data_IF_040875580253
#
_entry.id   IF_040875580253
#
_cell.length_a   1.000
_cell.length_b   1.000
_cell.length_c   1.000
_cell.angle_alpha   90.00
_cell.angle_beta   90.00
_cell.angle_gamma   90.00
#
_symmetry.space_group_name_H-M   'P 1'
#
loop_
_entity.id
_entity.type
_entity.pdbx_description
1 polymer ?
#
# COMPACT_ATOMS: atom_id res chain seq x y z
N UNK A 1 7.76 -13.66 9.74
CA UNK A 1 5.84 -13.14 9.51
C UNK A 1 6.24 -11.91 9.38
N UNK A 2 5.85 -11.33 8.26
CA UNK A 2 6.17 -9.93 7.71
C UNK A 2 4.97 -9.01 8.10
N UNK A 3 5.03 -7.65 8.38
CA UNK A 3 3.57 -6.72 8.60
C UNK A 3 4.51 -5.60 7.88
N UNK A 4 3.53 -5.18 6.68
CA UNK A 4 3.53 -3.86 6.63
C UNK A 4 2.07 -2.68 7.04
N UNK A 5 2.26 -2.00 7.43
CA UNK A 5 1.85 -0.46 7.71
C UNK A 5 0.42 -0.28 6.92
N UNK A 6 -0.42 -0.88 7.03
CA UNK A 6 -1.84 -0.84 6.00
C UNK A 6 -1.58 0.80 5.74
N UNK A 7 -2.26 0.47 4.22
CA UNK A 7 -3.36 1.91 3.39
C UNK A 7 -4.15 2.57 4.34
N UNK A 8 -3.81 3.62 4.91
CA UNK A 8 -4.70 4.61 5.29
C UNK A 8 -5.80 4.97 4.13
N UNK A 9 -6.81 4.36 3.66
CA UNK A 9 -7.85 4.97 3.08
C UNK A 9 -8.79 6.38 3.67
N UNK A 10 -9.16 7.39 2.59
CA UNK A 10 -10.09 8.06 2.89
C UNK A 10 -11.49 7.17 2.75
N UNK A 11 -12.65 8.04 3.42
CA UNK A 11 -14.39 6.91 3.57
C UNK A 11 -14.55 7.08 1.64
N UNK A 12 -14.33 5.51 1.57
CA UNK A 12 -15.53 4.85 0.55
C UNK A 12 -16.66 4.29 0.38
N UNK A 13 -16.97 3.89 1.36
CA UNK A 13 -18.58 3.53 1.51
C UNK A 13 -19.15 3.76 2.72
N UNK A 14 -20.18 4.38 2.73
CA UNK A 14 -21.11 5.20 4.00
C UNK A 14 -22.27 3.93 4.34
N UNK A 15 -23.14 4.31 5.00
CA UNK A 15 -24.54 3.90 5.63
C UNK A 15 -24.83 4.98 6.34
N UNK A 16 -26.44 5.68 6.31
CA UNK A 16 -27.07 5.90 6.84
C UNK A 16 -27.48 5.37 7.94
N UNK A 17 -27.45 6.06 9.52
CA UNK A 17 -27.96 5.61 10.59
C UNK A 17 -29.13 6.21 11.36
N UNK A 18 -30.19 5.81 11.66
CA UNK A 18 -31.44 6.78 12.17
C UNK A 18 -31.27 6.33 14.28
N UNK A 19 -31.18 6.82 14.32
CA UNK A 19 -31.11 6.85 16.11
C UNK A 19 -32.02 7.97 16.11
N UNK A 20 -32.40 8.03 18.07
CA UNK A 20 -33.19 8.56 18.75
C UNK A 20 -32.83 10.33 18.64
N UNK A 21 -31.35 10.70 18.03
CA UNK A 21 -30.52 11.92 18.01
C UNK A 21 -30.66 12.10 16.34
N UNK A 22 -31.76 11.18 15.29
CA UNK A 22 -31.39 11.91 14.43
C UNK A 22 -30.67 10.73 13.01
N UNK A 23 -31.33 11.17 11.82
CA UNK A 23 -30.15 10.34 10.52
C UNK A 23 -28.52 10.95 11.15
N UNK A 24 -27.36 10.09 11.20
CA UNK A 24 -26.22 10.31 10.72
C UNK A 24 -25.75 9.43 9.58
N UNK A 25 -24.85 9.90 8.78
CA UNK A 25 -23.94 9.05 7.90
C UNK A 25 -22.53 8.52 8.72
N UNK A 26 -22.89 7.27 8.63
CA UNK A 26 -22.01 6.23 9.32
C UNK A 26 -20.72 5.79 8.31
N UNK A 27 -19.70 5.83 8.65
CA UNK A 27 -18.55 5.02 7.86
C UNK A 27 -18.29 3.34 7.01
N UNK A 28 -18.96 2.84 6.82
CA UNK A 28 -18.43 1.13 6.65
C UNK A 28 -16.96 0.69 6.06
N UNK A 29 -16.30 1.53 5.10
CA UNK A 29 -15.23 1.25 4.66
C UNK A 29 -14.61 2.81 4.55
N UNK A 30 -13.56 2.96 4.89
CA UNK A 30 -12.36 3.94 4.71
C UNK A 30 -12.29 4.84 6.14
N UNK A 31 -11.43 5.88 6.61
CA UNK A 31 -11.32 6.68 7.56
C UNK A 31 -10.09 5.55 8.36
N UNK A 32 -10.08 4.72 8.09
CA UNK A 32 -9.22 3.53 8.80
C UNK A 32 -8.45 2.61 7.58
N UNK A 33 -7.01 1.88 8.49
CA UNK A 33 -6.59 1.31 7.59
C UNK A 33 -6.78 0.32 7.29
N UNK A 34 -6.49 0.01 5.90
CA UNK A 34 -7.23 -1.76 5.38
C UNK A 34 -5.43 -2.04 5.20
N UNK A 35 -5.57 -3.79 4.98
CA UNK A 35 -4.42 -4.33 4.69
C UNK A 35 -3.68 -4.32 5.94
N UNK A 36 -3.75 -4.35 7.35
CA UNK A 36 -3.25 -4.80 8.61
C UNK A 36 -2.64 -6.15 9.12
N UNK A 37 -3.12 -7.34 8.29
CA UNK A 37 -3.09 -8.34 8.82
C UNK A 37 -1.38 -8.58 8.48
N UNK A 38 -0.67 -9.79 9.26
CA UNK A 38 0.52 -10.21 9.15
C UNK A 38 0.50 -11.52 7.66
N UNK A 39 1.40 -11.39 6.94
CA UNK A 39 1.94 -11.90 5.90
C UNK A 39 2.99 -13.02 5.75
N UNK A 40 3.06 -13.97 5.58
CA UNK A 40 4.11 -15.04 5.76
C UNK A 40 5.33 -14.10 4.36
N UNK A 41 6.50 -14.45 4.89
CA UNK A 41 7.37 -14.04 4.09
C UNK A 41 8.82 -15.05 4.03
N UNK A 42 9.64 -15.01 3.00
CA UNK A 42 10.92 -15.57 3.35
C UNK A 42 11.79 -14.21 2.91
N UNK A 43 13.14 -14.74 4.11
CA UNK A 43 14.72 -13.98 3.48
C UNK A 43 15.87 -14.91 3.74
N UNK A 44 16.22 -14.90 2.47
CA UNK A 44 17.70 -15.57 2.09
C UNK A 44 18.71 -14.77 2.69
N UNK A 45 19.71 -15.30 3.09
CA UNK A 45 21.24 -14.32 3.10
C UNK A 45 22.17 -14.98 3.64
N UNK A 46 23.42 -14.86 2.41
CA UNK A 46 24.58 -15.57 2.57
C UNK A 46 25.43 -14.76 2.25
N UNK A 47 26.55 -15.02 2.44
CA UNK A 47 28.12 -14.19 2.69
C UNK A 47 29.27 -15.06 2.60
N UNK A 48 30.19 -14.81 2.56
CA UNK A 48 31.77 -15.06 2.62
C UNK A 48 32.57 -13.91 2.62
N UNK A 49 33.54 -14.86 3.94
CA UNK A 49 35.20 -13.82 3.69
C UNK A 49 36.05 -14.21 2.44
N UNK A 50 36.20 -13.23 2.26
CA UNK A 50 37.30 -13.48 0.55
C UNK A 50 38.83 -13.90 1.72
N UNK A 51 39.11 -13.28 2.46
CA UNK A 51 40.53 -13.87 3.68
C UNK A 51 40.19 -14.16 4.59
N UNK A 52 41.35 -15.02 4.71
CA UNK A 52 41.97 -15.71 5.90
C UNK A 52 41.74 -14.89 7.30
N UNK A 53 41.90 -13.35 7.49
CA UNK A 53 41.70 -12.73 8.47
C UNK A 53 40.63 -12.46 9.03
N UNK A 54 38.97 -12.75 8.09
CA UNK A 54 37.95 -12.03 8.15
C UNK A 54 37.68 -11.09 8.22
N UNK A 55 38.83 -10.18 7.26
CA UNK A 55 39.08 -8.85 6.95
C UNK A 55 37.95 -8.05 6.43
N UNK A 56 37.62 -8.79 4.89
CA UNK A 56 37.05 -8.37 3.99
C UNK A 56 36.03 -9.41 3.61
N UNK A 57 35.20 -9.18 2.90
CA UNK A 57 34.02 -10.15 2.50
C UNK A 57 32.57 -9.72 1.94
N UNK A 58 31.92 -10.53 1.41
CA UNK A 58 30.50 -10.06 0.86
C UNK A 58 29.84 -10.29 1.98
N UNK A 59 28.37 -10.03 1.86
CA UNK A 59 27.03 -10.57 2.09
C UNK A 59 25.63 -10.18 0.86
N UNK A 60 25.15 -11.02 0.58
CA UNK A 60 24.21 -10.78 -0.36
C UNK A 60 22.61 -11.22 0.38
N UNK A 61 22.02 -10.58 0.51
CA UNK A 61 20.45 -10.62 0.82
C UNK A 61 19.10 -10.60 0.19
N UNK A 62 18.03 -11.51 -0.07
CA UNK A 62 17.31 -11.93 -0.86
C UNK A 62 15.90 -11.61 0.30
N UNK A 63 14.75 -10.77 -0.04
CA UNK A 63 13.58 -10.88 0.80
C UNK A 63 12.59 -10.66 -0.07
N UNK A 64 11.37 -11.36 0.04
CA UNK A 64 10.02 -11.23 -0.56
C UNK A 64 8.94 -11.26 1.00
N UNK A 65 8.17 -10.38 0.63
CA UNK A 65 6.89 -9.98 1.85
C UNK A 65 6.12 -10.48 1.87
N UNK A 66 5.47 -11.74 0.56
CA UNK A 66 4.29 -12.01 0.44
C UNK A 66 3.53 -11.29 -0.18
N UNK A 67 2.48 -11.63 -0.38
CA UNK A 67 1.37 -10.95 -1.32
C UNK A 67 0.12 -10.98 -0.40
N UNK A 68 -0.40 -9.58 -0.09
CA UNK A 68 -1.22 -9.09 0.46
C UNK A 68 -2.37 -8.98 0.35
N UNK A 69 -3.91 -9.16 0.41
CA UNK A 69 -4.85 -9.43 0.36
C UNK A 69 -5.57 -8.45 0.87
N UNK A 70 -6.73 -7.63 0.30
CA UNK A 70 -7.97 -7.02 0.77
C UNK A 70 -9.23 -7.30 0.25
N UNK A 71 -10.50 -7.72 1.28
CA UNK A 71 -11.94 -7.63 -0.06
C UNK A 71 -12.34 -7.74 1.03
N UNK A 72 -13.82 -6.47 0.39
CA UNK A 72 -14.97 -6.25 1.42
C UNK A 72 -16.04 -5.94 -0.01
N UNK A 73 -17.16 -6.61 0.62
CA UNK A 73 -18.24 -6.99 -0.71
C UNK A 73 -19.50 -6.50 0.27
N UNK A 74 -20.38 -5.98 0.05
CA UNK A 74 -21.55 -5.15 0.89
C UNK A 74 -22.52 -5.30 -0.68
N UNK A 75 -23.84 -5.82 -0.22
CA UNK A 75 -25.31 -6.05 -1.68
C UNK A 75 -26.26 -5.04 -0.21
N UNK A 76 -27.54 -4.75 -0.57
CA UNK A 76 -28.45 -4.09 0.06
C UNK A 76 -29.21 -5.07 1.03
N UNK A 77 -29.15 -6.63 0.96
CA UNK A 77 -29.74 -7.51 1.89
C UNK A 77 -29.35 -7.82 2.82
N UNK A 78 -27.73 -7.14 2.83
CA UNK A 78 -26.65 -6.71 4.04
C UNK A 78 -26.87 -5.19 4.92
N UNK A 79 -27.15 -4.59 3.92
CA UNK A 79 -26.86 -3.40 4.91
C UNK A 79 -27.59 -2.50 3.39
N UNK A 80 -29.14 -2.16 4.48
CA UNK A 80 -29.79 -1.25 3.62
C UNK A 80 -29.71 0.39 2.34
N UNK A 81 -28.86 0.93 3.06
CA UNK A 81 -28.60 1.55 2.17
C UNK A 81 -27.07 2.06 2.39
N UNK A 82 -26.39 2.15 0.94
CA UNK A 82 -24.97 2.01 0.83
C UNK A 82 -24.84 3.13 -0.24
N UNK A 83 -24.12 4.15 0.85
CA UNK A 83 -23.13 5.49 -0.45
C UNK A 83 -22.07 5.16 -0.48
N UNK A 84 -21.26 5.90 -1.95
CA UNK A 84 -20.23 6.59 -1.78
C UNK A 84 -20.17 7.70 -1.45
N UNK A 85 -19.23 8.32 -0.67
CA UNK A 85 -19.11 9.94 -0.06
C UNK A 85 -18.19 10.24 -0.70
N UNK A 86 -18.24 11.70 -1.49
CA UNK A 86 -17.45 12.28 -1.74
C UNK A 86 -17.53 14.08 -1.90
N UNK A 87 -16.77 14.74 -2.46
CA UNK A 87 -17.16 16.29 -1.88
C UNK A 87 -17.03 17.18 -3.33
N UNK A 88 -18.21 17.40 -3.62
CA UNK A 88 -18.66 17.95 -4.72
C UNK A 88 -18.04 19.95 -4.46
N UNK A 89 -17.32 19.84 -5.55
CA UNK A 89 -16.15 21.15 -5.80
C UNK A 89 -16.80 22.06 -7.04
N UNK A 90 -17.91 21.90 -7.26
CA UNK A 90 -18.69 22.96 -8.36
C UNK A 90 -18.20 24.00 -7.88
N UNK A 91 -19.13 24.48 -6.59
CA UNK A 91 -18.67 25.76 -6.19
C UNK A 91 -17.10 25.86 -5.43
N UNK A 92 -16.33 26.58 -6.15
CA UNK A 92 -14.52 26.57 -5.46
C UNK A 92 -14.76 27.20 -4.45
N UNK A 93 -15.35 27.56 -3.44
CA UNK A 93 -15.19 28.63 -2.34
C UNK A 93 -15.86 27.37 -1.07
N UNK A 94 -17.02 26.61 -1.36
CA UNK A 94 -17.30 25.82 -0.04
C UNK A 94 -17.79 24.48 -0.94
N UNK A 95 -16.71 23.23 -0.41
CA UNK A 95 -16.81 22.06 -0.76
C UNK A 95 -17.93 21.42 -0.53
N UNK A 96 -19.23 20.98 -0.92
CA UNK A 96 -20.60 20.36 -0.12
C UNK A 96 -19.58 18.94 -0.08
N UNK A 97 -19.94 18.18 0.77
CA UNK A 97 -20.40 16.52 0.77
C UNK A 97 -21.65 16.13 0.18
N UNK A 98 -21.08 15.38 -0.77
CA UNK A 98 -22.71 14.31 -1.27
C UNK A 98 -22.30 13.23 -1.21
N UNK A 99 -23.37 12.39 -2.11
CA UNK A 99 -23.11 10.62 -2.14
C UNK A 99 -23.60 10.41 -3.21
N UNK A 100 -22.91 8.95 -3.92
CA UNK A 100 -23.58 8.16 -4.76
C UNK A 100 -23.97 7.34 -4.33
N UNK A 101 -26.00 7.31 -4.70
CA UNK A 101 -26.42 6.16 -4.26
C UNK A 101 -26.06 4.96 -4.75
N UNK A 102 -25.67 3.87 -4.03
CA UNK A 102 -25.57 2.48 -4.60
C UNK A 102 -26.97 1.59 -4.26
N UNK A 103 -27.37 1.67 -3.12
CA UNK A 103 -28.70 1.04 -2.52
C UNK A 103 -29.00 1.51 -2.23
N UNK A 104 -30.78 2.04 -2.14
CA UNK A 104 -31.65 2.31 -1.16
C UNK A 104 -32.91 2.06 -0.86
N UNK A 105 -33.49 1.77 -0.14
CA UNK A 105 -35.15 0.80 -0.45
C UNK A 105 -36.01 1.57 -0.89
N UNK A 106 -36.45 1.40 -1.95
CA UNK A 106 -37.52 2.05 -2.82
C UNK A 106 -36.46 2.81 -3.92
N UNK A 107 -35.46 3.05 -4.23
CA UNK A 107 -35.06 3.80 -5.27
C UNK A 107 -34.03 3.40 -5.89
N UNK A 108 -32.90 2.06 -5.31
CA UNK A 108 -32.35 1.28 -6.22
C UNK A 108 -31.67 0.38 -5.04
N UNK A 109 -31.33 -1.02 -5.90
CA UNK A 109 -30.99 -1.60 -5.58
C UNK A 109 -29.27 -2.23 -6.29
N UNK A 110 -28.23 -2.37 -4.86
CA UNK A 110 -27.26 -2.36 -5.82
C UNK A 110 -26.38 -3.33 -4.51
N UNK A 111 -24.64 -3.10 -5.04
CA UNK A 111 -23.55 -3.62 -4.09
C UNK A 111 -22.28 -3.16 -4.45
N UNK A 112 -21.44 -3.28 -3.74
CA UNK A 112 -20.21 -2.79 -3.80
C UNK A 112 -19.32 -3.90 -3.26
N UNK A 113 -18.25 -3.69 -3.99
CA UNK A 113 -16.97 -4.90 -3.74
C UNK A 113 -15.62 -3.67 -3.43
N UNK A 114 -14.92 -3.68 -2.91
CA UNK A 114 -13.47 -3.31 -2.84
C UNK A 114 -12.73 -4.21 -2.79
N UNK A 115 -11.68 -4.06 -3.45
CA UNK A 115 -10.11 -5.56 -3.21
C UNK A 115 -9.19 -4.49 -3.48
N UNK A 116 -8.19 -5.01 -2.75
CA UNK A 116 -6.92 -4.61 -2.86
C UNK A 116 -5.87 -5.77 -2.40
N UNK A 117 -4.55 -5.29 -3.12
CA UNK A 117 -3.54 -6.33 -3.18
C UNK A 117 -2.20 -5.22 -2.44
N UNK A 118 -1.46 -6.18 -2.13
CA UNK A 118 -0.31 -5.37 -2.01
C UNK A 118 1.16 -6.40 -1.81
N UNK A 119 2.23 -6.48 -2.45
CA UNK A 119 3.51 -6.79 -2.40
C UNK A 119 4.69 -5.97 -2.60
N UNK A 120 5.13 -6.30 -1.69
CA UNK A 120 7.13 -6.50 -1.54
C UNK A 120 8.15 -7.03 -1.55
N UNK A 121 9.36 -6.84 -2.36
CA UNK A 121 10.45 -7.49 -2.35
C UNK A 121 11.75 -6.51 -2.24
N UNK A 122 12.83 -7.38 -2.25
CA UNK A 122 14.29 -6.49 -2.01
C UNK A 122 15.27 -7.59 -1.90
N UNK A 123 16.28 -7.17 -2.63
CA UNK A 123 17.73 -7.38 -2.84
C UNK A 123 18.78 -6.31 -2.17
N UNK A 124 19.66 -6.41 -1.46
CA UNK A 124 20.40 -5.84 -1.05
C UNK A 124 22.26 -6.68 -1.78
N UNK A 125 22.98 -6.46 -1.68
CA UNK A 125 24.53 -6.98 -1.73
C UNK A 125 25.73 -6.21 -1.27
N UNK A 126 26.06 -6.33 -0.15
CA UNK A 126 27.10 -5.33 0.61
C UNK A 126 28.44 -6.13 0.94
N UNK A 127 29.42 -4.91 0.46
CA UNK A 127 30.69 -5.53 0.65
C UNK A 127 30.83 -5.46 2.82
N UNK A 128 31.63 -6.26 2.92
CA UNK A 128 31.74 -6.61 4.20
C UNK A 128 33.29 -6.39 4.59
N UNK A 129 33.21 -5.09 5.70
CA UNK A 129 35.10 -4.63 6.37
C UNK A 129 34.86 -4.95 7.61
N UNK A 130 35.61 -5.70 8.17
CA UNK A 130 35.47 -5.97 9.85
C UNK A 130 36.51 -4.51 10.42
N UNK A 131 35.73 -3.49 11.16
CA UNK A 131 36.21 -2.78 11.80
C UNK A 131 36.65 -2.77 13.09
N UNK A 132 36.28 -3.50 14.09
CA UNK A 132 36.90 -4.22 15.23
C UNK A 132 35.98 -5.18 16.16
N UNK A 133 36.70 -6.05 17.31
CA UNK A 133 36.24 -6.70 18.06
C UNK A 133 36.74 -6.23 19.66
N UNK A 134 35.44 -5.85 20.38
CA UNK A 134 35.84 -6.06 22.09
C UNK A 134 34.21 -6.05 22.70
N UNK A 135 35.07 -7.05 23.62
CA UNK A 135 33.99 -7.96 24.95
C UNK A 135 33.25 -8.54 23.83
N UNK A 136 33.96 -9.39 23.67
CA UNK A 136 32.82 -10.57 22.49
C UNK A 136 32.10 -10.23 21.04
N UNK A 137 32.12 -9.00 21.16
CA UNK A 137 31.21 -8.20 19.81
C UNK A 137 32.26 -7.72 18.90
N UNK A 138 31.77 -8.40 17.79
CA UNK A 138 32.73 -7.57 16.38
C UNK A 138 31.80 -6.53 16.29
N UNK A 139 32.37 -5.77 15.28
CA UNK A 139 31.75 -4.82 14.62
C UNK A 139 32.37 -4.51 13.04
N UNK A 140 31.02 -4.81 12.06
CA UNK A 140 31.57 -4.40 10.87
C UNK A 140 30.78 -3.28 9.93
N UNK A 141 31.64 -2.70 8.83
CA UNK A 141 30.93 -1.66 8.04
C UNK A 141 30.28 -2.65 7.06
N UNK A 142 29.22 -2.52 6.48
CA UNK A 142 28.73 -2.89 5.33
C UNK A 142 28.37 -1.83 4.47
N UNK A 143 29.18 -1.92 3.02
CA UNK A 143 28.72 -0.76 2.13
C UNK A 143 28.57 -1.36 0.57
N UNK A 144 27.17 -0.73 0.13
CA UNK A 144 27.45 -1.45 -1.23
C UNK A 144 25.47 -1.30 -2.05
N UNK A 145 24.89 -2.13 -2.49
CA UNK A 145 23.87 -1.40 -3.75
C UNK A 145 22.76 -2.05 -2.82
N UNK A 146 21.53 -1.67 -2.73
CA UNK A 146 19.84 -1.77 -2.40
C UNK A 146 19.17 -1.83 -3.25
N UNK A 147 18.19 -2.54 -3.80
CA UNK A 147 16.97 -2.61 -4.17
C UNK A 147 15.97 -2.74 -3.67
N UNK A 148 14.82 -1.98 -3.87
CA UNK A 148 13.78 -2.56 -2.83
C UNK A 148 12.39 -1.95 -3.96
N UNK A 149 11.22 -3.27 -4.09
CA UNK A 149 10.37 -3.16 -5.35
C UNK A 149 9.08 -3.57 -4.35
N UNK A 150 7.88 -2.60 -4.53
CA UNK A 150 6.61 -2.79 -3.86
C UNK A 150 5.74 -2.19 -4.43
N UNK A 151 4.31 -3.04 -4.94
CA UNK A 151 3.38 -2.37 -6.01
C UNK A 151 2.55 -2.98 -4.87
N UNK A 152 1.57 -2.04 -4.69
CA UNK A 152 -0.33 -1.98 -4.21
C UNK A 152 -1.41 -1.23 -5.26
N UNK A 153 -2.33 -2.16 -4.79
CA UNK A 153 -3.48 -1.96 -5.95
C UNK A 153 -4.85 -1.66 -5.39
N UNK A 154 -5.82 -1.06 -5.42
CA UNK A 154 -7.08 -0.78 -5.19
C UNK A 154 -7.57 -0.89 -6.52
N UNK A 155 -9.08 -1.28 -6.36
CA UNK A 155 -9.90 -1.36 -7.12
C UNK A 155 -11.42 -1.61 -6.12
N UNK A 156 -12.11 -0.51 -7.02
CA UNK A 156 -13.59 -0.21 -6.34
C UNK A 156 -14.91 -0.58 -7.04
N UNK A 157 -15.50 -1.13 -7.04
CA UNK A 157 -16.48 -1.58 -8.19
C UNK A 157 -17.67 -1.55 -7.21
N UNK A 158 -18.76 -0.84 -8.37
CA UNK A 158 -20.02 -0.60 -7.44
C UNK A 158 -20.93 -1.43 -9.01
N UNK A 159 -22.67 -1.60 -8.64
CA UNK A 159 -23.55 -1.78 -9.32
C UNK A 159 -25.14 -1.65 -8.68
N UNK A 160 -25.23 -0.99 -9.71
CA UNK A 160 -26.83 -0.27 -8.98
C UNK A 160 -28.21 -0.59 -9.85
N UNK A 161 -29.26 -0.96 -9.50
CA UNK A 161 -30.33 -1.05 -10.56
C UNK A 161 -31.61 0.06 -9.70
N UNK A 162 -31.68 0.51 -10.80
CA UNK A 162 -33.03 1.35 -10.47
C UNK A 162 -34.40 1.11 -10.06
N UNK A 163 -34.85 1.45 -9.50
CA UNK A 163 -36.29 1.27 -8.48
C UNK A 163 -36.96 2.07 -8.72
N UNK A 164 -36.83 3.31 -8.53
CA UNK A 164 -37.45 4.43 -9.38
C UNK A 164 -37.40 5.30 -10.38
N UNK A 165 -38.33 5.86 -11.14
CA UNK A 165 -37.83 7.17 -12.16
C UNK A 165 -37.75 8.12 -12.12
N UNK A 166 -37.74 8.32 -10.29
CA UNK A 166 -37.49 9.93 -10.05
C UNK A 166 -35.89 9.47 -10.20
N UNK A 167 -35.21 8.32 -10.16
CA UNK A 167 -33.77 8.35 -9.68
C UNK A 167 -33.26 7.70 -11.56
N UNK A 168 -34.18 6.92 -12.16
CA UNK A 168 -33.63 6.64 -13.45
C UNK A 168 -35.06 5.82 -13.99
N UNK A 169 -34.87 6.25 -14.89
CA UNK A 169 -35.96 5.26 -15.56
C UNK A 169 -35.93 2.91 -14.72
N UNK A 170 -36.98 2.82 -14.42
CA UNK A 170 -37.16 1.59 -13.49
C UNK A 170 -36.35 0.31 -14.31
N UNK A 171 -35.40 -0.03 -14.06
CA UNK A 171 -34.57 -1.56 -14.54
C UNK A 171 -33.21 -0.66 -14.72
N UNK A 172 -32.87 0.51 -14.63
CA UNK A 172 -32.10 0.84 -15.30
C UNK A 172 -30.56 0.23 -14.78
N UNK A 173 -29.18 0.24 -15.24
CA UNK A 173 -28.23 -0.67 -14.69
C UNK A 173 -27.14 0.26 -14.62
N UNK A 174 -26.43 0.61 -14.15
CA UNK A 174 -25.04 1.76 -13.22
C UNK A 174 -24.08 0.31 -13.20
N UNK A 175 -23.10 0.38 -13.56
CA UNK A 175 -21.58 -0.11 -13.40
C UNK A 175 -21.02 0.30 -13.15
N UNK A 176 -20.38 1.19 -11.99
CA UNK A 176 -18.92 2.08 -11.73
C UNK A 176 -17.95 1.15 -11.44
N UNK A 177 -16.54 1.61 -11.84
CA UNK A 177 -15.22 1.04 -11.63
C UNK A 177 -14.33 2.33 -11.39
N UNK A 178 -13.02 2.08 -10.23
CA UNK A 178 -12.45 3.05 -9.87
C UNK A 178 -10.92 1.71 -9.87
N UNK A 179 -9.88 1.92 -10.12
CA UNK A 179 -9.11 1.61 -9.98
C UNK A 179 -8.00 2.16 -9.92
N UNK A 180 -6.54 2.48 -8.77
CA UNK A 180 -5.37 2.82 -8.87
C UNK A 180 -4.39 1.88 -8.00
N UNK A 181 -3.49 1.96 -9.22
CA UNK A 181 -2.25 0.96 -9.23
C UNK A 181 -1.21 1.48 -9.30
N UNK A 182 -0.27 1.44 -8.32
CA UNK A 182 0.89 2.05 -7.66
C UNK A 182 2.36 1.30 -7.53
N UNK A 183 3.19 1.77 -8.45
CA UNK A 183 4.55 1.03 -8.35
C UNK A 183 5.59 2.08 -7.67
N UNK A 184 6.47 1.21 -7.05
CA UNK A 184 7.89 1.41 -6.68
C UNK A 184 8.85 1.03 -6.29
N UNK A 185 9.85 1.40 -7.24
CA UNK A 185 11.35 0.79 -7.28
C UNK A 185 12.26 1.76 -7.02
N UNK A 186 13.32 1.16 -6.01
CA UNK A 186 14.06 2.04 -5.46
C UNK A 186 15.34 1.17 -5.82
N UNK A 187 16.61 2.43 -6.26
CA UNK A 187 17.70 1.68 -6.51
C UNK A 187 18.75 3.01 -5.85
N UNK A 188 19.32 2.31 -4.90
CA UNK A 188 20.66 2.77 -4.26
C UNK A 188 21.75 2.29 -3.84
N UNK A 189 22.97 3.21 -3.34
CA UNK A 189 24.11 2.78 -2.52
C UNK A 189 23.49 2.27 -1.40
N UNK A 190 23.99 1.70 -0.42
CA UNK A 190 23.90 1.47 1.03
C UNK A 190 25.05 1.81 1.66
N UNK A 191 24.86 2.23 3.10
CA UNK A 191 26.10 2.12 4.21
C UNK A 191 25.61 1.65 5.19
N UNK A 192 25.71 1.15 6.47
CA UNK A 192 25.86 0.04 7.29
C UNK A 192 26.70 -0.18 8.18
N UNK A 193 26.35 -0.79 9.62
CA UNK A 193 26.96 -0.78 10.84
C UNK A 193 26.35 -2.64 11.29
N UNK A 194 26.91 -3.66 10.78
CA UNK A 194 26.91 -4.83 11.24
C UNK A 194 27.14 -5.38 13.09
N UNK A 195 26.63 -5.53 13.76
CA UNK A 195 27.24 -6.45 15.35
C UNK A 195 26.92 -7.55 15.10
N UNK A 196 27.97 -8.68 16.05
CA UNK A 196 28.07 -9.65 16.17
C UNK A 196 28.17 -10.17 17.48
N UNK A 197 27.32 -10.32 18.25
CA UNK A 197 27.86 -10.51 19.73
C UNK A 197 27.94 -12.15 20.12
N UNK A 198 28.54 -12.79 20.69
CA UNK A 198 28.61 -14.61 21.11
C UNK A 198 28.62 -14.63 22.48
N UNK A 199 28.10 -15.12 23.24
CA UNK A 199 28.21 -15.87 24.42
C UNK A 199 27.83 -17.40 24.96
N UNK A 200 28.48 -18.62 25.16
CA UNK A 200 27.86 -19.46 25.58
C UNK A 200 27.27 -20.23 24.22
N UNK A 201 25.73 -20.13 24.88
CA UNK A 201 24.68 -20.85 23.37
C UNK A 201 23.83 -20.16 23.10
N UNK A 202 24.12 -18.77 23.49
CA UNK A 202 23.82 -17.00 22.57
C UNK A 202 24.21 -16.32 21.87
N UNK A 203 23.62 -16.22 20.87
CA UNK A 203 24.44 -14.96 19.99
C UNK A 203 23.41 -13.98 19.93
N UNK A 204 23.45 -12.63 19.25
CA UNK A 204 23.06 -11.78 18.96
C UNK A 204 23.92 -10.52 17.71
N UNK A 205 22.66 -10.45 16.69
CA UNK A 205 23.19 -10.00 15.88
C UNK A 205 22.30 -8.71 15.68
N UNK A 206 22.85 -7.42 15.74
CA UNK A 206 22.54 -6.48 15.09
C UNK A 206 22.96 -5.67 13.97
N UNK A 207 22.10 -5.25 13.27
CA UNK A 207 21.99 -4.59 11.98
C UNK A 207 21.62 -3.26 12.09
N UNK A 208 22.23 -2.05 11.48
CA UNK A 208 21.59 -0.82 10.80
C UNK A 208 22.26 -0.44 9.92
N UNK A 209 21.21 -0.10 8.66
CA UNK A 209 21.69 0.37 7.28
C UNK A 209 20.46 2.03 6.83
N UNK A 210 21.54 2.27 5.79
CA UNK A 210 20.85 3.22 5.34
C UNK A 210 21.39 3.23 3.94
N UNK A 211 20.56 3.46 2.99
CA UNK A 211 20.26 3.43 1.64
C UNK A 211 20.02 4.77 1.36
N UNK A 212 20.41 5.05 -0.38
CA UNK A 212 20.19 6.67 -0.61
C UNK A 212 20.42 6.48 -2.03
N UNK A 213 19.18 6.85 -2.83
CA UNK A 213 19.16 6.50 -4.04
C UNK A 213 17.93 6.76 -4.78
N UNK A 214 17.88 6.92 -6.02
CA UNK A 214 16.14 7.14 -7.23
C UNK A 214 15.32 6.18 -6.63
N UNK A 215 14.10 6.79 -6.31
CA UNK A 215 12.79 5.75 -6.38
C UNK A 215 11.97 5.88 -7.49
N UNK A 216 11.90 5.47 -8.26
CA UNK A 216 10.74 5.54 -9.30
C UNK A 216 9.63 5.42 -9.01
N UNK A 217 8.46 6.02 -9.36
CA UNK A 217 7.35 5.78 -8.44
C UNK A 217 6.37 6.07 -9.95
N UNK A 218 5.48 5.29 -9.98
CA UNK A 218 4.25 5.15 -11.20
C UNK A 218 2.87 5.03 -10.12
N UNK A 219 2.15 5.55 -10.75
CA UNK A 219 0.62 5.57 -10.30
C UNK A 219 -0.11 5.88 -11.90
N UNK A 220 -1.06 4.20 -12.01
CA UNK A 220 -1.90 4.38 -12.93
C UNK A 220 -3.34 4.11 -12.40
N UNK A 221 -4.29 4.90 -12.46
CA UNK A 221 -6.05 5.30 -12.45
C UNK A 221 -6.31 5.07 -13.67
N UNK A 222 -7.60 4.23 -13.29
CA UNK A 222 -8.43 3.93 -14.64
C UNK A 222 -10.14 3.77 -13.93
N UNK A 223 -10.85 4.84 -14.66
CA UNK A 223 -12.19 4.62 -14.34
C UNK A 223 -12.90 3.91 -15.41
N UNK A 224 -14.46 3.63 -14.91
CA UNK A 224 -15.18 2.85 -16.28
C UNK A 224 -16.11 2.94 -15.20
N UNK A 225 -17.62 4.00 -16.18
CA UNK A 225 -18.92 3.44 -16.30
C UNK A 225 -19.43 2.85 -17.26
N UNK A 226 -20.18 1.87 -16.76
CA UNK A 226 -21.49 1.03 -17.88
C UNK A 226 -22.59 1.74 -17.48
N UNK A 227 -23.23 2.51 -17.93
CA UNK A 227 -24.87 2.47 -18.13
C UNK A 227 -25.61 1.98 -19.18
N UNK A 228 -26.52 1.18 -17.95
CA UNK A 228 -27.80 0.25 -19.62
C UNK A 228 -28.89 1.03 -18.78
N UNK A 229 -29.92 1.48 -20.01
CA UNK A 229 -30.88 2.24 -19.83
C UNK A 229 -32.32 1.60 -20.98
N UNK A 230 -32.91 0.59 -21.01
CA UNK A 230 -33.58 -0.10 -21.68
C UNK A 230 -32.63 -0.69 -22.58
N UNK A 231 -32.48 -1.07 -23.78
CA UNK A 231 -32.01 -1.49 -24.62
C UNK A 231 -30.17 -0.54 -25.13
N UNK A 232 -30.55 0.10 -25.01
CA UNK A 232 -29.32 1.55 -24.76
C UNK A 232 -27.93 0.87 -24.31
N UNK A 233 -27.07 0.73 -24.43
CA UNK A 233 -25.77 0.66 -23.34
C UNK A 233 -24.71 1.75 -24.00
N UNK A 234 -24.44 2.36 -22.54
CA UNK A 234 -23.00 3.43 -22.99
C UNK A 234 -21.72 2.82 -22.21
N UNK A 235 -20.48 2.76 -22.37
CA UNK A 235 -19.40 3.03 -22.03
C UNK A 235 -18.83 4.06 -22.18
N UNK A 236 -18.16 4.67 -20.34
CA UNK A 236 -17.11 5.86 -20.48
C UNK A 236 -16.20 5.12 -19.87
N UNK A 237 -15.25 6.10 -19.93
CA UNK A 237 -13.75 5.41 -19.12
C UNK A 237 -13.60 6.53 -18.26
N UNK A 238 -14.67 6.49 -17.55
CA UNK A 238 -14.55 7.25 -16.12
C UNK A 238 -15.40 6.65 -15.09
N UNK A 239 -14.76 6.51 -13.87
CA UNK A 239 -15.60 6.31 -12.56
C UNK A 239 -15.88 7.20 -11.71
N UNK A 240 -16.21 6.80 -10.39
CA UNK A 240 -17.24 8.38 -9.79
C UNK A 240 -15.39 9.08 -9.24
N UNK A 241 -14.14 8.08 -8.65
CA UNK A 241 -13.26 9.14 -8.60
C UNK A 241 -12.13 9.08 -9.37
N UNK A 242 -12.10 8.76 -10.35
CA UNK A 242 -11.08 8.44 -11.41
C UNK A 242 -11.93 9.03 -12.55
N UNK A 243 -11.87 10.03 -12.62
CA UNK A 243 -12.16 11.21 -14.23
C UNK A 243 -11.64 11.17 -15.54
N UNK A 244 -11.59 12.20 -16.44
CA UNK A 244 -10.38 12.02 -17.47
C UNK A 244 -9.42 13.00 -16.93
N UNK A 245 -9.74 14.07 -15.85
CA UNK A 245 -8.95 14.92 -15.37
C UNK A 245 -7.84 14.37 -14.57
N UNK A 246 -8.14 12.94 -13.94
CA UNK A 246 -7.05 12.44 -13.09
C UNK A 246 -6.49 11.63 -13.40
N UNK A 247 -7.08 10.89 -14.64
CA UNK A 247 -7.26 9.22 -15.10
C UNK A 247 -5.75 9.23 -16.02
N UNK A 248 -4.99 7.90 -16.50
CA UNK A 248 -4.01 7.62 -16.60
C UNK A 248 -2.40 7.25 -16.02
N UNK A 249 -1.54 6.78 -16.56
CA UNK A 249 -0.04 7.11 -16.27
C UNK A 249 0.90 8.34 -15.71
N UNK A 250 0.95 8.50 -14.60
CA UNK A 250 1.69 9.29 -13.93
C UNK A 250 3.56 8.47 -13.28
N UNK A 251 4.12 9.24 -13.91
CA UNK A 251 5.60 8.83 -13.36
C UNK A 251 6.65 9.78 -13.14
N UNK A 252 7.27 9.63 -12.11
CA UNK A 252 7.93 10.71 -11.65
C UNK A 252 9.51 9.62 -11.23
N UNK A 253 10.59 10.25 -10.92
CA UNK A 253 11.68 9.89 -9.83
C UNK A 253 12.05 10.86 -8.94
N UNK A 254 12.39 10.54 -7.80
CA UNK A 254 13.18 11.54 -6.77
C UNK A 254 13.92 10.30 -6.04
N UNK A 255 15.31 11.63 -5.46
CA UNK A 255 15.76 10.93 -4.13
C UNK A 255 14.91 10.28 -3.36
N UNK A 256 15.50 9.31 -2.67
CA UNK A 256 14.87 8.66 -1.40
C UNK A 256 15.71 8.18 -0.56
N UNK A 257 15.45 8.06 1.03
CA UNK A 257 16.29 7.00 1.57
C UNK A 257 15.55 5.92 2.16
N UNK A 258 16.42 4.89 2.67
CA UNK A 258 15.55 3.49 2.98
C UNK A 258 16.66 3.26 4.14
N UNK A 259 15.84 3.45 5.40
CA UNK A 259 16.34 3.11 6.48
C UNK A 259 16.25 1.64 6.93
N UNK A 260 16.84 0.55 7.49
CA UNK A 260 16.74 -0.67 7.80
C UNK A 260 17.37 -0.63 8.90
N UNK A 261 16.48 -1.36 10.00
CA UNK A 261 17.36 -2.11 10.99
C UNK A 261 16.80 -3.50 11.09
N UNK A 262 18.01 -4.46 11.50
CA UNK A 262 17.47 -5.77 12.08
C UNK A 262 17.83 -6.11 13.25
N UNK A 263 16.99 -6.79 14.26
CA UNK A 263 17.75 -7.55 15.37
C UNK A 263 17.60 -8.82 15.84
N UNK A 264 18.47 -9.53 15.78
CA UNK A 264 18.12 -11.28 15.83
C UNK A 264 19.23 -11.90 16.91
N UNK A 265 18.48 -13.28 17.69
CA UNK A 265 18.43 -13.77 18.70
C UNK A 265 19.02 -14.41 18.38
N UNK A 266 19.77 -15.92 18.65
CA UNK A 266 20.80 -17.28 18.14
C UNK A 266 20.49 -17.76 18.95
N UNK A 267 20.14 -19.28 19.45
CA UNK A 267 20.16 -20.07 19.67
C UNK A 267 21.10 -21.29 19.49
N UNK A 268 22.28 -21.36 19.49
CA UNK A 268 23.04 -22.23 18.85
C UNK A 268 23.16 -23.69 19.51
N UNK A 269 21.93 -24.83 19.61
CA UNK A 269 21.66 -25.94 19.93
C UNK A 269 22.31 -27.22 19.34
N UNK A 270 22.44 -27.25 18.14
CA UNK A 270 23.22 -28.28 17.18
C UNK A 270 24.70 -27.62 16.34
N UNK A 271 25.65 -28.41 16.32
CA UNK A 271 27.06 -28.20 15.97
C UNK A 271 26.92 -27.63 14.57
N UNK A 272 26.93 -26.51 14.53
CA UNK A 272 27.52 -25.40 13.30
C UNK A 272 25.65 -24.68 12.98
N UNK A 273 24.94 -24.85 13.38
CA UNK A 273 23.51 -24.52 12.80
C UNK A 273 22.79 -23.67 14.34
N UNK A 274 22.88 -22.34 14.25
CA UNK A 274 21.75 -21.49 15.12
C UNK A 274 20.15 -21.31 14.65
N UNK A 275 19.19 -21.54 15.72
CA UNK A 275 17.58 -21.72 15.65
C UNK A 275 17.91 -19.87 16.05
N UNK A 276 17.34 -19.15 15.45
CA UNK A 276 16.97 -17.68 14.90
C UNK A 276 15.97 -17.30 15.62
N UNK A 277 15.58 -16.19 16.29
CA UNK A 277 14.52 -15.17 16.14
C UNK A 277 14.82 -13.75 16.24
N UNK A 278 14.28 -12.75 15.35
CA UNK A 278 14.64 -11.56 14.91
C UNK A 278 13.33 -10.46 14.79
N UNK A 279 13.82 -9.39 14.62
CA UNK A 279 12.92 -8.51 14.41
C UNK A 279 13.68 -7.63 13.25
N UNK A 280 12.50 -7.09 12.16
CA UNK A 280 13.58 -6.33 10.99
C UNK A 280 12.36 -5.36 10.79
N UNK A 281 12.98 -3.99 10.60
CA UNK A 281 12.24 -2.94 10.17
C UNK A 281 12.76 -2.46 9.08
N UNK A 282 12.40 -1.75 7.83
CA UNK A 282 12.30 -1.12 6.61
C UNK A 282 11.74 -0.13 6.55
N UNK A 283 12.15 1.07 6.16
CA UNK A 283 11.12 2.09 5.35
C UNK A 283 11.71 2.87 4.21
N UNK A 284 10.47 2.94 3.48
CA UNK A 284 11.42 3.62 2.11
C UNK A 284 10.40 5.51 2.16
N UNK A 285 11.22 6.36 2.16
CA UNK A 285 10.31 7.65 2.03
C UNK A 285 10.10 8.12 0.86
N UNK A 286 9.03 8.82 0.87
CA UNK A 286 8.48 9.35 -0.43
C UNK A 286 7.48 8.25 -1.74
N UNK A 287 7.19 7.21 -0.66
CA UNK A 287 6.51 6.21 -1.53
C UNK A 287 5.14 6.73 -2.07
N UNK A 288 4.65 5.85 -3.24
CA UNK A 288 3.13 6.31 -3.50
C UNK A 288 2.18 4.69 -3.26
N UNK A 289 1.22 5.54 -2.77
CA UNK A 289 0.33 4.18 -2.16
C UNK A 289 -1.07 4.43 -3.31
N UNK A 290 -1.82 3.98 -3.28
CA UNK A 290 -3.25 3.97 -3.30
C UNK A 290 -3.89 5.05 -3.05
N UNK A 291 -3.93 5.82 -1.93
CA UNK A 291 -4.47 6.38 -0.83
C UNK A 291 -3.70 8.00 -1.44
N UNK A 292 -2.89 7.96 -1.65
CA UNK A 292 -2.20 9.22 -1.90
C UNK A 292 -2.66 9.53 -3.27
N UNK A 293 -3.30 8.99 -4.14
CA UNK A 293 -3.64 8.87 -5.75
C UNK A 293 -5.13 9.41 -5.66
N UNK A 294 -6.02 8.81 -4.98
CA UNK A 294 -7.24 8.87 -4.51
C UNK A 294 -7.63 10.57 -4.21
N UNK A 295 -8.22 11.53 -4.77
CA UNK A 295 -9.33 12.56 -4.53
C UNK A 295 -10.54 12.37 -4.79
N UNK A 296 -10.88 12.97 -3.50
CA UNK A 296 -12.51 12.59 -2.94
C UNK A 296 -13.65 14.26 -3.56
N UNK A 297 -12.18 15.01 -4.00
CA UNK A 297 -13.01 16.57 -4.33
C UNK A 297 -13.63 15.95 -6.01
N UNK A 298 -14.55 16.60 -6.48
CA UNK A 298 -15.58 16.24 -7.82
C UNK A 298 -16.02 17.72 -8.00
N UNK A 299 -16.10 17.55 -9.36
CA UNK A 299 -16.53 18.50 -9.80
C UNK A 299 -17.75 17.94 -10.87
N UNK A 300 -19.08 18.18 -10.73
CA UNK A 300 -20.04 17.78 -10.65
C UNK A 300 -20.76 18.37 -11.78
N UNK A 301 -20.13 19.91 -12.25
CA UNK A 301 -20.69 20.27 -13.08
C UNK A 301 -19.85 20.21 -14.43
N UNK A 302 -20.33 19.46 -15.85
CA UNK A 302 -19.41 19.33 -16.86
C UNK A 302 -19.38 20.78 -17.84
N UNK A 303 -19.72 22.16 -16.97
CA UNK A 303 -20.08 22.77 -18.12
C UNK A 303 -18.31 22.90 -19.41
N UNK A 304 -18.56 23.42 -20.04
CA UNK A 304 -17.87 23.17 -21.46
C UNK A 304 -17.33 24.37 -21.99
N UNK A 305 -16.05 25.41 -21.34
CA UNK A 305 -15.23 24.74 -20.86
C UNK A 305 -15.19 24.67 -19.54
N UNK A 306 -14.26 23.59 -18.69
CA UNK A 306 -14.24 23.60 -17.73
C UNK A 306 -13.77 24.86 -16.74
N UNK A 307 -14.08 25.63 -15.94
CA UNK A 307 -14.32 27.03 -15.56
C UNK A 307 -13.31 26.69 -13.96
N UNK A 308 -12.20 26.81 -13.35
CA UNK A 308 -11.87 26.55 -12.08
C UNK A 308 -10.80 25.50 -11.84
N UNK A 309 -11.09 25.73 -10.63
CA UNK A 309 -9.89 24.24 -10.30
C UNK A 309 -10.64 22.50 -11.15
N UNK A 310 -9.78 22.18 -11.92
CA UNK A 310 -9.43 20.58 -12.01
C UNK A 310 -9.94 20.20 -11.21
N UNK A 311 -10.85 19.17 -10.62
CA UNK A 311 -11.12 18.18 -9.62
C UNK A 311 -12.07 16.90 -10.55
N UNK A 312 -11.51 15.52 -10.32
CA UNK A 312 -10.44 15.28 -9.25
C UNK A 312 -9.28 15.50 -9.89
N UNK A 313 -8.25 16.05 -8.61
CA UNK A 313 -6.79 16.36 -9.16
C UNK A 313 -5.90 15.21 -9.72
N UNK A 314 -5.50 15.59 -10.59
CA UNK A 314 -4.09 14.43 -10.84
C UNK A 314 -2.98 14.65 -9.78
N UNK A 315 -2.59 15.58 -8.88
CA UNK A 315 -1.68 15.35 -7.94
C UNK A 315 -1.28 13.97 -6.90
N UNK A 316 -0.47 13.97 -6.83
CA UNK A 316 -0.14 12.36 -6.01
C UNK A 316 0.35 13.00 -5.20
N UNK A 317 -0.20 12.18 -3.42
CA UNK A 317 0.63 12.52 -2.42
C UNK A 317 1.35 11.35 -2.10
N UNK A 318 2.61 11.82 -1.45
CA UNK A 318 3.63 11.00 -1.23
C UNK A 318 3.73 10.65 0.24
N UNK A 319 3.67 9.03 0.77
CA UNK A 319 4.03 9.10 2.09
C UNK A 319 5.19 7.60 2.62
N UNK A 320 5.65 8.00 3.39
CA UNK A 320 6.76 6.76 3.84
C UNK A 320 5.72 5.51 4.20
N UNK A 321 6.48 4.24 3.26
CA UNK A 321 6.07 3.28 3.09
C UNK A 321 7.10 2.17 4.53
N UNK A 322 6.40 1.81 5.51
CA UNK A 322 6.89 0.55 6.18
C UNK A 322 6.49 -0.80 6.29
N UNK A 323 7.60 -1.71 6.09
CA UNK A 323 7.60 -2.98 5.75
C UNK A 323 8.48 -3.47 7.34
N UNK A 324 7.87 -3.79 8.51
CA UNK A 324 8.41 -4.64 9.69
C UNK A 324 7.84 -6.49 10.09
N UNK A 325 8.75 -6.72 10.53
CA UNK A 325 7.92 -7.95 10.87
C UNK A 325 9.18 -8.68 11.73
N UNK A 326 8.44 -10.11 12.25
CA UNK A 326 9.11 -11.00 13.37
C UNK A 326 9.57 -12.21 12.08
N UNK A 327 10.75 -12.36 12.17
CA UNK A 327 11.44 -14.00 11.25
C UNK A 327 11.74 -14.82 12.20
N UNK A 328 11.80 -16.12 12.28
CA UNK A 328 11.98 -17.03 12.37
C UNK A 328 13.28 -17.61 11.85
N UNK A 329 14.59 -18.31 11.99
CA UNK A 329 15.14 -18.91 10.97
C UNK A 329 16.32 -19.93 11.53
N UNK A 330 16.86 -20.40 10.27
CA UNK A 330 18.03 -21.56 10.42
C UNK A 330 19.25 -20.47 9.91
N UNK A 331 20.34 -20.21 11.26
CA UNK A 331 21.69 -19.84 10.37
C UNK A 331 22.69 -20.99 10.51
N UNK A 332 23.65 -21.02 9.81
CA UNK A 332 24.65 -21.70 9.78
C UNK A 332 26.38 -21.07 9.31
N UNK A 333 27.20 -20.99 10.60
CA UNK A 333 27.94 -20.44 10.38
C UNK A 333 29.39 -21.40 10.19
N UNK A 334 30.38 -20.75 9.17
CA UNK A 334 31.10 -22.27 8.65
C UNK A 334 32.69 -21.25 9.58
#
# INVERSE_FOLDING_TARGET
MMWRRGVRLPALVTTEVTDASGTREEVIVGDDRIMTRMTSGVRITTGRWLDRGQAFGFVGRGWYGGRKQYGFDRDQSQTAILLRPFLDFTDQFTPTPETQVIAEPGRADGSVSITGDSEAFGLDLSFRRFLGAEFGTTIDLLYGYQFVRFNERLDISTQSVSLDDDFAPVGSTFAVRDSFHTFNEFHGAQIGLQTDYREGFWSFQGLAKLAFGSLSRESLREGETRTQVDASISTEPEGLLVRETNSGRVTNQQFSWVPEIDATLGWHRYEGWDLTLGYHLLAVTDAIQPCGAIDRELRVNLSDPLTGAVRPSADLRYRTFYLHGIHFGLQRVY
#
